data_IF_817911107062
#
_entry.id   IF_817911107062
#
_cell.length_a   1.000
_cell.length_b   1.000
_cell.length_c   1.000
_cell.angle_alpha   90.00
_cell.angle_beta   90.00
_cell.angle_gamma   90.00
#
_symmetry.space_group_name_H-M   'P 1'
#
loop_
_entity.id
_entity.type
_entity.pdbx_description
1 polymer ?
#
# COMPACT_ATOMS: atom_id res chain seq x y z
N UNK A 1 15.15 -7.86 28.65
CA UNK A 1 14.93 -9.24 28.66
C UNK A 1 16.14 -9.89 27.82
N UNK A 2 17.22 -10.13 28.01
CA UNK A 2 17.95 -10.79 27.15
C UNK A 2 18.34 -12.39 27.47
N UNK A 3 17.61 -13.25 26.04
CA UNK A 3 18.03 -14.65 25.97
C UNK A 3 18.82 -15.03 25.07
N UNK A 4 20.16 -15.48 25.63
CA UNK A 4 20.93 -16.03 24.69
C UNK A 4 21.59 -17.32 25.17
N UNK A 5 21.41 -18.54 25.08
CA UNK A 5 21.76 -19.46 24.55
C UNK A 5 21.41 -20.58 23.59
N UNK A 6 22.51 -21.15 22.88
CA UNK A 6 23.58 -21.94 23.71
C UNK A 6 24.29 -22.48 22.07
N UNK A 7 25.26 -23.16 22.57
CA UNK A 7 26.71 -23.13 21.60
C UNK A 7 25.60 -25.12 20.63
N UNK A 8 26.68 -25.01 19.34
CA UNK A 8 26.23 -26.81 18.82
C UNK A 8 27.48 -26.43 17.48
N UNK A 9 28.46 -27.47 18.39
CA UNK A 9 29.78 -27.40 17.76
C UNK A 9 29.27 -29.25 16.42
N UNK A 10 29.88 -29.00 15.22
CA UNK A 10 29.79 -29.82 13.96
C UNK A 10 30.15 -29.40 13.01
N UNK A 11 31.25 -30.62 12.53
CA UNK A 11 31.46 -31.44 11.75
C UNK A 11 32.81 -31.44 10.92
N UNK A 12 33.88 -31.44 10.91
CA UNK A 12 34.78 -31.79 9.68
C UNK A 12 34.51 -33.16 8.79
N UNK A 13 34.14 -32.92 7.78
CA UNK A 13 33.97 -33.93 6.42
C UNK A 13 34.87 -33.10 5.50
N UNK A 14 36.47 -34.55 5.08
CA UNK A 14 36.89 -34.09 4.09
C UNK A 14 36.62 -34.35 2.91
N UNK A 15 37.21 -33.36 1.91
CA UNK A 15 37.07 -33.46 0.48
C UNK A 15 38.23 -33.54 -0.21
N UNK A 16 38.17 -34.61 -0.43
CA UNK A 16 38.80 -35.49 -1.48
C UNK A 16 37.98 -35.65 -2.85
N UNK A 17 38.66 -36.04 -4.21
CA UNK A 17 40.09 -35.89 -5.08
C UNK A 17 39.42 -34.78 -6.01
N UNK A 18 40.74 -34.36 -5.94
CA UNK A 18 41.18 -34.01 -7.74
C UNK A 18 41.54 -35.10 -9.05
N UNK A 19 40.76 -35.34 -9.92
CA UNK A 19 40.91 -36.05 -10.89
C UNK A 19 40.74 -35.10 -12.08
N UNK A 20 41.90 -34.83 -13.31
CA UNK A 20 41.79 -33.84 -14.22
C UNK A 20 41.92 -35.34 -15.24
N UNK A 21 41.40 -35.20 -16.45
CA UNK A 21 42.09 -35.57 -18.19
C UNK A 21 41.66 -36.97 -19.09
N UNK A 22 41.51 -37.18 -19.63
CA UNK A 22 41.96 -38.46 -20.29
C UNK A 22 41.01 -38.69 -21.39
N UNK A 23 40.89 -37.84 -22.93
CA UNK A 23 40.06 -38.33 -23.98
C UNK A 23 40.53 -39.79 -24.67
N UNK A 24 39.27 -40.16 -24.80
CA UNK A 24 39.36 -40.74 -26.27
C UNK A 24 37.80 -40.33 -27.23
N UNK A 25 38.08 -40.27 -28.66
CA UNK A 25 36.90 -39.85 -29.54
C UNK A 25 36.52 -40.91 -30.32
N UNK A 26 35.12 -41.53 -30.32
CA UNK A 26 34.58 -42.58 -30.95
C UNK A 26 33.34 -42.38 -31.29
N UNK A 27 33.29 -42.49 -32.97
CA UNK A 27 32.07 -42.74 -33.87
C UNK A 27 30.60 -42.05 -33.72
N UNK A 28 30.78 -40.46 -34.03
CA UNK A 28 29.49 -39.93 -34.67
C UNK A 28 28.58 -40.92 -35.46
N UNK A 29 27.68 -41.68 -34.38
CA UNK A 29 26.52 -42.76 -35.24
C UNK A 29 25.23 -41.32 -35.10
N UNK A 30 24.67 -41.53 -36.71
CA UNK A 30 23.28 -40.83 -36.86
C UNK A 30 22.30 -41.04 -35.73
N UNK A 31 22.10 -40.11 -34.87
CA UNK A 31 20.97 -40.50 -34.29
C UNK A 31 19.51 -40.17 -35.23
N UNK A 32 18.48 -41.50 -35.12
CA UNK A 32 17.46 -40.91 -36.09
C UNK A 32 16.51 -39.15 -34.93
N UNK A 33 16.34 -38.91 -35.97
CA UNK A 33 15.24 -37.71 -35.43
C UNK A 33 14.04 -38.14 -34.46
N UNK A 34 14.50 -37.78 -32.72
CA UNK A 34 13.27 -37.89 -32.22
C UNK A 34 12.10 -37.10 -32.50
N UNK A 35 11.10 -37.28 -33.20
CA UNK A 35 9.95 -37.00 -33.07
C UNK A 35 9.41 -36.01 -31.65
N UNK A 36 9.65 -35.15 -31.68
CA UNK A 36 9.27 -34.19 -30.59
C UNK A 36 8.25 -34.28 -29.76
N UNK A 37 8.77 -35.25 -28.74
CA UNK A 37 7.66 -35.26 -27.26
C UNK A 37 7.17 -33.51 -27.52
N UNK A 38 5.35 -33.74 -27.86
CA UNK A 38 4.98 -32.50 -27.46
C UNK A 38 4.33 -33.12 -25.53
N UNK A 39 5.57 -32.34 -25.18
CA UNK A 39 5.43 -32.27 -23.46
C UNK A 39 4.17 -31.31 -23.70
N UNK A 40 2.98 -31.81 -23.15
CA UNK A 40 2.06 -30.96 -23.21
C UNK A 40 2.20 -30.45 -21.55
N UNK A 41 2.19 -29.20 -21.70
CA UNK A 41 2.33 -28.16 -20.58
C UNK A 41 1.23 -28.16 -19.91
N UNK A 42 1.31 -29.35 -19.16
CA UNK A 42 0.45 -29.73 -18.04
C UNK A 42 0.05 -28.55 -17.49
N UNK A 43 -1.20 -27.93 -17.75
CA UNK A 43 -1.84 -26.42 -17.29
C UNK A 43 -1.95 -26.98 -16.04
N UNK A 44 -1.37 -26.53 -15.25
CA UNK A 44 -1.14 -26.60 -13.56
C UNK A 44 -2.42 -26.39 -13.40
N UNK A 45 -2.98 -27.35 -12.23
CA UNK A 45 -4.76 -26.94 -11.67
C UNK A 45 -4.98 -26.07 -10.94
N UNK A 46 -5.42 -25.17 -11.58
CA UNK A 46 -5.93 -24.14 -10.47
C UNK A 46 -6.03 -24.33 -9.20
N UNK A 47 -4.83 -23.50 -8.56
CA UNK A 47 -5.00 -23.68 -7.07
C UNK A 47 -6.34 -23.21 -6.06
N UNK A 48 -6.45 -23.97 -5.60
CA UNK A 48 -7.35 -24.41 -5.05
C UNK A 48 -7.64 -23.55 -3.46
N UNK A 49 -6.84 -22.49 -3.31
CA UNK A 49 -6.95 -21.24 -2.92
C UNK A 49 -6.12 -20.27 -3.53
N UNK A 50 -7.04 -18.95 -3.72
CA UNK A 50 -6.50 -18.16 -4.34
C UNK A 50 -6.52 -16.62 -3.39
N UNK A 51 -5.20 -16.09 -3.61
CA UNK A 51 -5.04 -14.88 -2.80
C UNK A 51 -5.63 -13.67 -3.69
N UNK A 52 -6.46 -13.15 -3.06
CA UNK A 52 -7.60 -11.60 -4.16
C UNK A 52 -6.34 -10.87 -3.84
N UNK A 53 -6.30 -9.60 -4.80
CA UNK A 53 -5.26 -7.91 -4.11
C UNK A 53 -6.67 -7.65 -2.94
N UNK A 54 -5.47 -7.29 -2.43
CA UNK A 54 -6.06 -6.45 -1.27
C UNK A 54 -6.57 -4.83 -2.12
N UNK A 55 -7.26 -3.56 -2.08
CA UNK A 55 -7.63 -2.87 -2.89
C UNK A 55 -7.22 -1.88 -2.04
N UNK A 56 -6.83 -1.13 -2.87
CA UNK A 56 -6.28 0.69 -2.28
C UNK A 56 -7.06 1.31 -1.49
N UNK A 57 -6.83 1.66 -0.26
CA UNK A 57 -7.78 2.22 0.71
C UNK A 57 -7.19 3.87 0.61
N UNK A 58 -8.19 4.54 0.76
CA UNK A 58 -8.46 6.30 1.25
C UNK A 58 -8.06 6.44 2.87
N UNK A 59 -7.29 7.13 3.51
CA UNK A 59 -7.31 7.82 4.66
C UNK A 59 -7.70 9.02 4.89
N UNK A 60 -8.80 9.40 5.42
CA UNK A 60 -8.69 11.26 5.96
C UNK A 60 -7.88 11.09 6.91
N UNK A 61 -6.85 12.48 6.98
CA UNK A 61 -6.05 12.77 7.62
C UNK A 61 -4.73 12.26 8.10
N UNK A 62 -4.68 11.58 9.47
CA UNK A 62 -3.75 11.00 9.85
C UNK A 62 -4.52 9.60 10.64
N UNK A 63 -5.23 9.38 10.24
CA UNK A 63 -6.27 8.02 10.58
C UNK A 63 -5.67 6.85 9.96
N UNK A 64 -5.40 5.65 10.55
CA UNK A 64 -4.95 4.85 10.37
C UNK A 64 -5.92 3.59 9.93
N UNK A 65 -5.57 2.87 8.69
CA UNK A 65 -6.96 1.47 8.08
C UNK A 65 -6.61 0.30 8.96
N UNK A 66 -7.10 -0.67 9.08
CA UNK A 66 -7.12 -1.29 9.29
C UNK A 66 -7.29 -2.58 7.82
N UNK A 67 -6.11 -3.49 7.59
CA UNK A 67 -5.69 -4.12 6.36
C UNK A 67 -5.65 -5.74 7.27
N UNK A 68 -6.33 -6.33 6.70
CA UNK A 68 -6.92 -7.84 6.50
C UNK A 68 -6.39 -8.68 5.13
N UNK A 69 -6.17 -9.93 5.38
CA UNK A 69 -5.82 -10.81 4.19
C UNK A 69 -7.06 -11.26 3.64
N UNK A 70 -7.25 -10.98 2.14
CA UNK A 70 -7.95 -11.09 1.06
C UNK A 70 -7.90 -12.74 0.80
N UNK A 71 -8.72 -13.67 1.03
CA UNK A 71 -8.47 -14.79 0.06
C UNK A 71 -9.76 -15.66 0.23
N UNK A 72 -9.79 -15.94 -1.33
CA UNK A 72 -11.05 -16.85 -1.82
C UNK A 72 -10.70 -18.45 -2.02
N UNK A 73 -11.27 -19.11 -1.17
CA UNK A 73 -11.06 -20.34 -1.21
C UNK A 73 -12.01 -21.02 -2.33
N UNK A 74 -11.80 -21.31 -3.76
CA UNK A 74 -11.90 -21.79 -5.29
C UNK A 74 -12.47 -23.25 -4.94
N UNK A 75 -12.28 -24.18 -3.67
CA UNK A 75 -12.78 -25.55 -4.04
C UNK A 75 -12.80 -25.78 -2.56
N UNK A 76 -14.42 -26.57 -2.54
CA UNK A 76 -14.96 -27.02 -1.08
C UNK A 76 -14.12 -28.47 -0.59
N UNK A 77 -13.39 -28.41 -0.99
CA UNK A 77 -11.84 -29.66 -0.74
C UNK A 77 -11.05 -29.22 -0.09
N UNK A 78 -10.65 -27.77 -0.12
CA UNK A 78 -9.96 -26.91 0.71
C UNK A 78 -10.12 -26.50 2.07
N UNK A 79 -9.72 -26.52 2.94
CA UNK A 79 -10.08 -26.12 4.63
C UNK A 79 -8.88 -25.42 4.45
N UNK A 80 -8.78 -24.40 4.98
CA UNK A 80 -8.01 -22.85 5.31
C UNK A 80 -7.86 -23.14 6.64
N UNK A 81 -6.14 -23.35 6.91
CA UNK A 81 -5.76 -23.56 8.36
C UNK A 81 -5.30 -22.45 9.45
N UNK A 82 -4.12 -21.40 8.26
CA UNK A 82 -4.10 -20.52 8.64
C UNK A 82 -3.59 -19.18 7.61
N UNK A 83 -4.32 -17.76 8.04
CA UNK A 83 -3.99 -16.56 7.27
C UNK A 83 -2.87 -15.69 7.70
N UNK A 84 -2.09 -14.87 7.03
CA UNK A 84 -1.10 -14.35 8.08
C UNK A 84 -0.75 -13.25 6.54
N UNK A 85 -0.46 -12.05 7.61
CA UNK A 85 -0.24 -11.07 6.44
C UNK A 85 1.37 -9.98 7.22
N UNK A 86 2.21 -9.73 6.09
CA UNK A 86 3.72 -9.08 6.51
C UNK A 86 3.64 -7.99 5.97
N UNK A 87 3.78 -6.96 6.52
CA UNK A 87 3.99 -5.74 5.65
C UNK A 87 5.10 -4.95 5.85
N UNK A 88 5.88 -4.40 4.61
CA UNK A 88 6.70 -3.94 4.95
C UNK A 88 6.71 -2.16 4.25
N UNK A 89 7.50 -1.32 4.66
CA UNK A 89 7.00 -0.21 4.13
C UNK A 89 8.94 0.28 4.09
N UNK A 90 8.94 0.26 2.65
CA UNK A 90 10.42 0.65 2.22
C UNK A 90 11.29 -0.59 2.46
N UNK A 91 12.18 -0.19 3.57
CA UNK A 91 13.14 -1.29 3.96
C UNK A 91 12.67 -1.58 5.79
N UNK A 92 11.72 -0.80 6.39
CA UNK A 92 11.23 -1.07 7.71
C UNK A 92 10.30 -1.59 7.72
N UNK A 93 10.03 -2.64 8.47
CA UNK A 93 9.28 -3.61 8.62
C UNK A 93 7.86 -3.47 9.80
N UNK A 94 6.88 -3.25 9.22
CA UNK A 94 5.42 -2.75 10.40
C UNK A 94 5.00 -3.92 10.68
N UNK A 95 4.88 -4.94 10.30
CA UNK A 95 4.05 -6.05 10.71
C UNK A 95 5.05 -6.88 10.22
N UNK A 96 4.94 -8.38 10.81
CA UNK A 96 5.80 -9.62 10.54
C UNK A 96 4.41 -10.74 10.99
N UNK A 97 3.61 -11.64 10.24
CA UNK A 97 3.40 -12.88 10.70
C UNK A 97 1.57 -12.55 11.05
N UNK A 98 0.92 -10.97 11.09
CA UNK A 98 0.11 -10.47 11.73
C UNK A 98 -1.32 -11.23 11.39
N UNK A 99 -2.15 -11.43 12.00
CA UNK A 99 -3.56 -11.84 11.77
C UNK A 99 -4.69 -10.45 11.09
N UNK A 100 -3.80 -8.89 11.46
CA UNK A 100 -4.84 -7.43 10.69
C UNK A 100 -3.82 -6.91 11.08
N UNK A 101 -3.78 -5.71 10.14
CA UNK A 101 -2.53 -4.32 10.58
C UNK A 101 -3.13 -3.28 10.46
N UNK A 102 -2.75 -2.04 11.21
CA UNK A 102 -3.72 -0.72 10.95
C UNK A 102 -2.20 0.24 10.78
N UNK A 103 -2.56 0.25 9.10
CA UNK A 103 -1.24 1.29 8.79
C UNK A 103 -1.69 2.71 8.07
N UNK A 104 -1.01 3.41 8.14
CA UNK A 104 -1.08 5.05 8.07
C UNK A 104 -1.41 4.96 6.24
N UNK A 105 -0.92 6.54 5.25
CA UNK A 105 -1.18 6.56 4.24
C UNK A 105 0.46 6.04 3.87
N UNK A 106 0.30 5.68 2.82
CA UNK A 106 1.76 5.55 2.00
C UNK A 106 2.14 4.12 1.38
N UNK A 107 3.20 3.80 0.94
CA UNK A 107 3.14 2.56 -0.15
C UNK A 107 3.83 1.52 0.60
N UNK A 108 3.14 0.65 0.58
CA UNK A 108 3.49 -0.95 1.47
C UNK A 108 3.47 -1.80 0.51
N UNK A 109 4.42 -2.70 1.02
CA UNK A 109 5.04 -4.34 0.47
C UNK A 109 4.26 -5.22 1.20
N UNK A 110 2.91 -6.03 0.63
CA UNK A 110 2.33 -6.98 1.52
C UNK A 110 2.73 -7.87 0.76
N UNK A 111 2.69 -8.84 1.79
CA UNK A 111 3.09 -10.19 1.70
C UNK A 111 1.71 -11.02 2.48
N UNK A 112 0.90 -11.88 1.25
CA UNK A 112 -0.07 -12.39 2.35
C UNK A 112 0.17 -14.05 2.25
N UNK A 113 0.32 -14.80 3.23
CA UNK A 113 0.89 -16.27 2.90
C UNK A 113 -0.74 -16.77 3.85
N UNK A 114 -0.85 -18.05 3.09
CA UNK A 114 -1.76 -19.20 3.41
C UNK A 114 -1.73 -20.25 3.73
N UNK A 115 -1.73 -20.90 5.19
CA UNK A 115 -1.79 -22.50 4.83
C UNK A 115 -2.97 -22.92 4.70
N UNK A 116 -2.91 -23.99 3.90
CA UNK A 116 -4.26 -24.75 3.75
C UNK A 116 -4.19 -26.35 3.52
N UNK A 117 -5.06 -27.14 4.07
CA UNK A 117 -5.24 -28.39 4.14
C UNK A 117 -6.24 -29.12 2.88
N UNK A 118 -5.36 -29.86 2.14
CA UNK A 118 -6.34 -30.18 0.90
C UNK A 118 -7.36 -31.39 1.68
N UNK A 119 -8.82 -31.77 1.59
CA UNK A 119 -9.71 -32.72 1.99
C UNK A 119 -8.97 -33.93 1.38
N UNK A 120 -8.50 -35.24 2.13
CA UNK A 120 -8.06 -36.15 2.17
C UNK A 120 -6.46 -36.37 2.11
N UNK A 121 -6.15 -35.36 2.23
CA UNK A 121 -4.16 -35.06 2.60
C UNK A 121 -4.12 -35.03 3.86
N UNK A 122 -2.65 -35.58 4.47
CA UNK A 122 -2.61 -35.20 5.36
C UNK A 122 -1.45 -34.02 5.47
N UNK A 123 -1.07 -33.71 4.42
CA UNK A 123 -0.08 -32.35 4.10
C UNK A 123 -0.74 -31.13 4.24
N UNK A 124 -0.19 -30.22 5.02
CA UNK A 124 -0.62 -28.73 4.67
C UNK A 124 0.47 -28.03 3.23
N UNK A 125 -0.62 -27.35 2.59
CA UNK A 125 0.07 -26.69 1.48
C UNK A 125 0.28 -25.56 1.66
N UNK A 126 1.51 -24.41 1.32
CA UNK A 126 1.74 -22.94 1.91
C UNK A 126 1.41 -22.25 0.57
N UNK A 127 0.67 -21.10 0.34
CA UNK A 127 1.01 -20.45 -0.98
C UNK A 127 1.25 -18.69 -0.46
N UNK A 128 1.63 -17.79 -1.11
CA UNK A 128 2.00 -16.52 -0.97
C UNK A 128 2.10 -15.28 -2.26
N UNK A 129 1.50 -14.60 -1.74
CA UNK A 129 1.27 -13.60 -2.97
C UNK A 129 1.79 -12.29 -2.05
N UNK A 130 3.05 -11.32 -2.89
CA UNK A 130 3.56 -10.30 -2.78
C UNK A 130 2.46 -9.62 -3.23
N UNK A 131 2.29 -8.39 -3.13
CA UNK A 131 1.21 -6.89 -3.78
C UNK A 131 1.70 -5.73 -3.21
N UNK A 132 1.78 -4.96 -4.07
CA UNK A 132 1.90 -3.39 -3.86
C UNK A 132 0.94 -2.62 -3.33
N UNK A 133 0.34 -2.18 -1.62
CA UNK A 133 -0.59 -1.41 -1.55
C UNK A 133 -0.33 -0.06 -1.22
N UNK A 134 -1.62 0.75 -2.38
CA UNK A 134 -1.22 2.07 -1.77
C UNK A 134 -2.42 2.28 -0.92
N UNK A 135 -1.87 3.38 0.02
CA UNK A 135 -3.07 3.78 0.93
C UNK A 135 -2.89 5.48 0.65
N UNK A 136 -3.34 6.21 0.09
CA UNK A 136 -3.32 7.56 -0.05
C UNK A 136 -4.13 8.20 1.01
N UNK A 137 -3.40 9.48 0.82
CA UNK A 137 -4.42 10.83 1.78
C UNK A 137 -5.13 10.97 1.48
N UNK A 138 -6.73 11.34 1.56
CA UNK A 138 -7.90 12.23 1.36
C UNK A 138 -6.95 13.10 1.23
N UNK A 139 -7.32 14.35 0.27
CA UNK A 139 -6.80 15.71 0.56
C UNK A 139 -7.74 16.09 1.55
N UNK A 140 -6.87 17.04 2.60
CA UNK A 140 -7.74 17.98 3.49
C UNK A 140 -8.10 18.52 2.62
N UNK A 141 -9.70 18.85 2.66
CA UNK A 141 -10.43 19.68 2.55
C UNK A 141 -9.92 20.89 3.40
N UNK A 142 -9.09 21.57 2.95
CA UNK A 142 -8.85 23.40 3.43
C UNK A 142 -10.28 24.49 3.73
N UNK A 143 -10.42 24.11 4.67
CA UNK A 143 -11.48 25.33 5.56
C UNK A 143 -11.22 26.52 4.19
N UNK A 144 -12.66 26.46 3.75
CA UNK A 144 -12.86 27.42 2.74
C UNK A 144 -13.00 29.20 3.51
N UNK A 145 -12.43 29.14 4.38
CA UNK A 145 -12.36 30.69 5.05
C UNK A 145 -11.43 30.32 6.23
N UNK A 146 -10.99 31.53 7.08
CA UNK A 146 -9.93 31.37 8.51
C UNK A 146 -10.26 32.16 9.06
N UNK A 147 -10.24 32.77 10.07
CA UNK A 147 -10.43 33.68 10.82
C UNK A 147 -8.93 34.88 10.86
N UNK A 148 -9.07 36.33 10.93
CA UNK A 148 -7.88 37.44 10.17
C UNK A 148 -7.37 37.08 11.64
N UNK A 149 -6.18 36.65 11.48
CA UNK A 149 -4.69 36.48 12.04
C UNK A 149 -4.16 37.66 12.71
N UNK A 150 -4.43 39.10 11.87
CA UNK A 150 -4.18 39.98 12.17
C UNK A 150 -5.44 41.33 11.99
N UNK A 151 -5.76 42.51 12.10
CA UNK A 151 -6.23 43.56 12.39
C UNK A 151 -6.48 44.04 11.40
N UNK A 152 -5.73 43.69 9.92
CA UNK A 152 -5.80 44.55 8.48
C UNK A 152 -5.15 43.32 7.34
N UNK A 153 -4.71 42.66 7.88
CA UNK A 153 -4.55 41.27 6.74
C UNK A 153 -4.80 39.83 6.69
N UNK A 154 -5.14 38.93 5.62
CA UNK A 154 -5.47 37.95 5.73
C UNK A 154 -4.39 36.98 5.30
N UNK A 155 -3.88 35.74 5.49
CA UNK A 155 -2.90 35.24 4.86
C UNK A 155 -3.55 35.27 3.29
N UNK A 156 -1.86 34.38 2.83
CA UNK A 156 -1.86 34.51 1.23
C UNK A 156 -2.90 33.31 0.62
N UNK A 157 -3.07 32.72 1.42
CA UNK A 157 -3.94 31.39 1.06
C UNK A 157 -5.52 31.66 1.24
N UNK A 158 -5.88 32.59 1.71
CA UNK A 158 -6.97 33.21 2.16
C UNK A 158 -7.32 34.70 1.57
N UNK A 159 -7.34 35.01 0.25
CA UNK A 159 -6.81 36.55 -0.21
C UNK A 159 -8.38 37.24 -0.01
N UNK A 160 -9.29 37.14 -0.23
CA UNK A 160 -10.60 37.60 0.33
C UNK A 160 -10.94 38.45 1.28
N UNK A 161 -10.69 39.48 1.62
CA UNK A 161 -11.45 39.95 2.80
C UNK A 161 -12.79 40.10 3.38
N UNK A 162 -13.33 39.33 4.03
CA UNK A 162 -15.05 39.37 4.66
C UNK A 162 -15.05 40.50 6.13
N UNK A 163 -15.79 41.37 5.59
CA UNK A 163 -16.45 41.86 6.96
C UNK A 163 -17.58 41.86 7.80
N UNK A 164 -17.49 41.05 9.09
CA UNK A 164 -18.30 40.24 9.50
C UNK A 164 -19.65 41.18 9.84
N UNK A 165 -19.51 42.71 10.22
CA UNK A 165 -20.08 43.34 10.69
C UNK A 165 -21.43 44.05 9.31
N UNK A 166 -20.49 44.33 8.22
CA UNK A 166 -21.73 44.34 7.25
C UNK A 166 -22.04 43.46 6.00
N UNK A 167 -21.35 42.02 6.41
CA UNK A 167 -21.45 40.91 5.07
C UNK A 167 -20.92 41.22 4.27
N UNK A 168 -20.14 42.12 3.89
CA UNK A 168 -19.65 42.56 2.78
C UNK A 168 -18.18 41.31 2.29
N UNK A 169 -17.83 40.88 1.15
CA UNK A 169 -16.34 40.89 0.88
C UNK A 169 -15.67 41.41 -0.23
N UNK A 170 -14.43 42.08 -0.13
CA UNK A 170 -13.45 42.33 -0.75
C UNK A 170 -12.35 41.21 -1.79
N UNK A 171 -12.29 41.71 -2.84
CA UNK A 171 -11.53 40.93 -3.58
C UNK A 171 -10.14 42.07 -3.75
N UNK A 172 -9.33 40.99 -3.77
CA UNK A 172 -7.97 41.90 -3.91
C UNK A 172 -7.91 42.73 -5.26
N UNK A 173 -7.57 43.93 -4.80
CA UNK A 173 -7.60 44.79 -6.48
C UNK A 173 -8.95 45.80 -6.76
N UNK A 174 -9.75 45.23 -5.65
CA UNK A 174 -11.18 46.01 -5.43
C UNK A 174 -10.67 47.26 -4.86
N UNK A 175 -11.34 48.65 -4.80
CA UNK A 175 -11.10 49.91 -4.50
C UNK A 175 -11.07 50.18 -2.85
N UNK A 176 -12.03 49.37 -2.53
CA UNK A 176 -12.10 49.25 -0.89
C UNK A 176 -11.07 48.12 -0.19
N UNK A 177 -10.35 46.89 -1.10
CA UNK A 177 -9.83 46.22 -0.13
C UNK A 177 -8.35 46.51 0.92
N UNK A 178 -7.93 47.44 0.27
CA UNK A 178 -6.60 47.77 1.76
C UNK A 178 -7.05 48.58 2.77
N UNK A 179 -8.81 49.12 2.56
CA UNK A 179 -9.18 49.77 3.56
C UNK A 179 -9.85 49.04 4.25
N UNK A 180 -10.60 47.75 4.03
CA UNK A 180 -11.03 46.90 4.91
C UNK A 180 -10.38 46.01 6.08
N UNK A 181 -10.44 45.95 7.11
CA UNK A 181 -10.79 45.47 7.94
C UNK A 181 -11.04 44.17 8.03
N UNK A 182 -10.95 42.80 7.83
CA UNK A 182 -11.09 41.99 7.44
C UNK A 182 -11.02 41.01 9.29
N UNK A 183 -12.76 40.41 9.26
CA UNK A 183 -12.86 39.68 10.63
C UNK A 183 -12.42 38.50 10.04
N UNK A 184 -12.94 37.84 8.88
CA UNK A 184 -13.28 36.58 8.43
C UNK A 184 -12.70 36.37 6.87
N UNK A 185 -11.24 35.52 6.61
CA UNK A 185 -10.39 35.40 5.62
C UNK A 185 -11.46 34.54 4.64
N UNK A 186 -11.59 34.70 2.67
CA UNK A 186 -12.26 33.29 2.61
C UNK A 186 -10.86 32.89 1.19
N UNK A 187 -11.30 31.85 0.81
CA UNK A 187 -9.91 31.24 -0.32
C UNK A 187 -10.83 32.09 -1.47
N UNK A 188 -12.33 32.28 -1.51
CA UNK A 188 -12.67 32.87 -3.14
C UNK A 188 -13.56 33.27 -3.08
N UNK A 189 -14.08 34.12 -3.40
CA UNK A 189 -15.58 34.66 -3.17
C UNK A 189 -16.48 34.08 -3.13
N UNK A 190 -16.40 32.98 -4.15
CA UNK A 190 -17.44 31.84 -3.70
C UNK A 190 -17.88 30.88 -2.58
N UNK A 191 -16.88 31.51 -1.63
CA UNK A 191 -16.53 30.62 -0.12
C UNK A 191 -17.10 31.81 0.97
N UNK A 192 -16.82 32.99 0.16
CA UNK A 192 -17.61 33.94 0.93
C UNK A 192 -19.15 34.18 0.56
N UNK A 193 -19.66 33.79 -0.53
CA UNK A 193 -21.20 34.02 -0.92
C UNK A 193 -21.73 32.76 -0.41
N UNK A 194 -21.08 31.36 0.15
CA UNK A 194 -21.53 30.36 0.27
C UNK A 194 -21.42 30.23 1.77
N UNK A 195 -21.33 31.70 2.74
CA UNK A 195 -20.92 32.44 3.88
C UNK A 195 -22.15 33.05 4.41
N UNK A 196 -22.71 33.38 3.15
CA UNK A 196 -23.69 34.32 3.16
C UNK A 196 -23.07 36.46 2.58
N UNK A 197 -21.73 36.22 2.48
CA UNK A 197 -21.40 37.57 2.02
C UNK A 197 -22.02 38.37 0.83
N UNK A 198 -22.21 39.27 0.99
CA UNK A 198 -22.29 39.95 -0.80
C UNK A 198 -21.02 40.75 -1.32
N UNK A 199 -20.64 40.78 -2.40
CA UNK A 199 -19.51 41.29 -2.78
C UNK A 199 -18.82 42.75 -2.68
N UNK A 200 -18.51 43.86 -2.48
CA UNK A 200 -18.30 44.66 -2.35
C UNK A 200 -18.57 45.18 -3.51
N UNK A 201 -19.10 46.59 -4.30
CA UNK A 201 -19.58 47.26 -5.60
C UNK A 201 -18.67 48.19 -6.45
N UNK A 202 -17.34 48.10 -5.49
CA UNK A 202 -16.35 49.03 -6.41
C UNK A 202 -15.01 48.22 -5.73
#
# INVERSE_FOLDING_TARGET
>A
MRNSWGRGLAALIAASSLVLGGSVAAGAAPQPAAIGQVVAVAKKAPAPVAIKVIPNKTVKGNAKVTIKPLVRVNSKKAKLTKQRISVKQGNRTLASYAKSVRLKAGTYKVTTTVKYKRTGSKSIKTVSKKQTLVIKKAPVKKSSWVYSSSNWSCPSAYPIKGNESSMIYHVPGGQYYSRTNPERCFASGAAARAAGYRSSKR
#
